data_IF_575869734753
#
_entry.id   IF_575869734753
#
_cell.length_a   1.000
_cell.length_b   1.000
_cell.length_c   1.000
_cell.angle_alpha   90.00
_cell.angle_beta   90.00
_cell.angle_gamma   90.00
#
_symmetry.space_group_name_H-M   'P 1'
#
loop_
_entity.id
_entity.type
_entity.pdbx_description
1 polymer ?
#
# COMPACT_ATOMS: atom_id res chain seq x y z
N UNK A 1 19.52 -12.58 -8.24
CA UNK A 1 18.83 -12.73 -8.93
C UNK A 1 17.37 -11.91 -8.06
N UNK A 2 17.19 -11.15 -9.16
CA UNK A 2 16.30 -10.36 -8.07
C UNK A 2 14.89 -10.79 -7.86
N UNK A 3 14.44 -11.08 -7.34
CA UNK A 3 13.48 -11.38 -7.06
C UNK A 3 11.70 -10.93 -5.98
N UNK A 4 12.48 -10.21 -5.30
CA UNK A 4 11.56 -8.99 -4.80
C UNK A 4 10.56 -8.43 -5.58
N UNK A 5 10.71 -8.38 -6.46
CA UNK A 5 10.14 -6.77 -7.10
C UNK A 5 9.36 -7.29 -8.09
N UNK A 6 9.78 -8.30 -8.59
CA UNK A 6 8.87 -9.09 -9.58
C UNK A 6 7.56 -9.29 -9.22
N UNK A 7 7.71 -10.09 -7.64
CA UNK A 7 6.37 -10.92 -7.03
C UNK A 7 5.89 -9.55 -6.72
N UNK A 8 5.85 -8.28 -6.35
CA UNK A 8 5.37 -6.86 -5.98
C UNK A 8 4.64 -6.41 -7.25
N UNK A 9 5.17 -6.32 -7.95
CA UNK A 9 4.08 -6.12 -9.45
C UNK A 9 3.22 -6.55 -9.76
N UNK A 10 3.52 -8.24 -9.72
CA UNK A 10 2.06 -9.26 -9.73
C UNK A 10 1.10 -9.36 -8.69
N UNK A 11 1.01 -8.88 -7.38
CA UNK A 11 0.60 -8.69 -6.23
C UNK A 11 -0.19 -7.00 -6.44
N UNK A 12 0.19 -6.19 -6.87
CA UNK A 12 -0.02 -5.08 -6.87
C UNK A 12 -1.84 -4.64 -7.32
N UNK A 13 -1.73 -5.80 -8.30
CA UNK A 13 -3.72 -5.53 -8.91
C UNK A 13 -4.47 -6.32 -8.29
N UNK A 14 -4.06 -7.44 -7.11
CA UNK A 14 -4.96 -7.79 -6.30
C UNK A 14 -4.58 -6.83 -5.20
N UNK A 15 -3.88 -6.49 -4.17
CA UNK A 15 -4.16 -5.44 -3.11
C UNK A 15 -4.87 -4.24 -3.74
N UNK A 16 -4.84 -3.58 -4.73
CA UNK A 16 -5.69 -2.44 -4.85
C UNK A 16 -7.00 -2.77 -5.14
N UNK A 17 -7.40 -3.81 -5.86
CA UNK A 17 -8.64 -4.43 -5.79
C UNK A 17 -9.24 -4.79 -4.60
N UNK A 18 -8.01 -5.05 -3.87
CA UNK A 18 -9.47 -5.37 -2.30
C UNK A 18 -9.43 -3.69 -1.55
N UNK A 19 -8.60 -3.00 -2.00
CA UNK A 19 -8.61 -1.81 -1.18
C UNK A 19 -9.56 -1.02 -1.57
N UNK A 20 -9.95 -1.11 -3.27
CA UNK A 20 -11.61 -0.34 -3.59
C UNK A 20 -12.56 -1.06 -3.24
N UNK A 21 -12.60 -2.63 -2.91
CA UNK A 21 -14.00 -3.38 -1.77
C UNK A 21 -14.03 -3.09 -0.84
N UNK A 22 -12.77 -2.77 0.00
CA UNK A 22 -12.61 -2.57 1.54
C UNK A 22 -13.68 -0.63 1.33
N UNK A 23 -13.19 -0.11 0.74
CA UNK A 23 -13.91 0.91 0.77
C UNK A 23 -15.45 0.54 -0.24
N UNK A 24 -16.05 0.16 -0.55
CA UNK A 24 -17.20 -0.61 -0.90
C UNK A 24 -17.83 0.49 -2.32
N UNK A 25 -16.46 0.55 -3.31
CA UNK A 25 -16.62 1.45 -4.44
C UNK A 25 -16.50 0.19 -5.50
N UNK A 26 -16.25 -0.81 -4.98
CA UNK A 26 -16.25 -2.10 -6.55
C UNK A 26 -17.22 -3.36 -5.46
N UNK A 27 -17.79 -4.34 -6.14
CA UNK A 27 -18.46 -5.74 -5.22
C UNK A 27 -17.26 -6.48 -5.41
N UNK A 28 -17.57 -8.04 -4.83
CA UNK A 28 -16.81 -9.08 -5.02
C UNK A 28 -16.91 -9.72 -6.48
N UNK A 29 -17.75 -9.63 -7.09
CA UNK A 29 -18.52 -9.77 -8.23
C UNK A 29 -17.39 -9.15 -9.50
N UNK A 30 -17.06 -7.58 -9.10
CA UNK A 30 -16.63 -6.72 -9.92
C UNK A 30 -15.72 -6.86 -9.78
N UNK A 31 -14.88 -7.36 -8.66
CA UNK A 31 -13.37 -7.41 -8.30
C UNK A 31 -13.22 -8.40 -9.03
N UNK A 32 -13.48 -10.05 -8.87
CA UNK A 32 -13.63 -11.19 -9.86
C UNK A 32 -13.17 -11.14 -11.37
N UNK A 33 -14.36 -10.30 -11.83
CA UNK A 33 -14.41 -9.83 -13.18
C UNK A 33 -12.93 -9.18 -13.41
N UNK A 34 -12.58 -8.30 -13.35
CA UNK A 34 -11.80 -7.23 -13.43
C UNK A 34 -10.67 -8.02 -13.30
N UNK A 35 -10.46 -8.78 -12.17
CA UNK A 35 -8.94 -9.67 -12.19
C UNK A 35 -8.73 -10.91 -13.47
N UNK A 36 -10.05 -11.35 -13.49
CA UNK A 36 -10.00 -12.27 -14.77
C UNK A 36 -9.78 -11.62 -16.07
N UNK A 37 -10.66 -10.34 -16.35
CA UNK A 37 -10.11 -9.88 -17.35
C UNK A 37 -8.68 -9.32 -17.37
N UNK A 38 -7.91 -8.98 -16.47
CA UNK A 38 -6.76 -8.20 -16.03
C UNK A 38 -5.46 -9.21 -16.51
N UNK A 39 -5.58 -10.19 -16.24
CA UNK A 39 -4.82 -11.39 -16.15
C UNK A 39 -5.21 -12.01 -18.10
N UNK A 40 -6.12 -12.21 -18.62
CA UNK A 40 -6.68 -12.87 -19.90
C UNK A 40 -6.20 -11.70 -20.86
N UNK A 41 -6.01 -10.20 -20.69
CA UNK A 41 -5.76 -9.67 -21.31
C UNK A 41 -4.03 -9.06 -21.71
N UNK A 42 -3.68 -9.54 -20.57
CA UNK A 42 -2.29 -8.75 -20.37
C UNK A 42 -2.27 -7.69 -20.19
N UNK A 43 -3.10 -6.99 -20.06
CA UNK A 43 -3.09 -5.64 -19.78
C UNK A 43 -2.41 -5.33 -18.48
N UNK A 44 -1.41 -4.05 -18.93
CA UNK A 44 -0.22 -3.78 -17.31
C UNK A 44 -1.06 -3.09 -16.08
N UNK A 45 -2.23 -2.29 -16.31
CA UNK A 45 -2.98 -1.80 -15.37
C UNK A 45 -4.23 -2.22 -15.08
N UNK A 46 -4.42 -2.84 -13.29
CA UNK A 46 -5.92 -3.06 -13.53
C UNK A 46 -6.92 -2.02 -13.34
N UNK A 47 -6.58 -0.45 -12.89
CA UNK A 47 -7.24 0.16 -13.62
C UNK A 47 -7.82 0.57 -14.44
N UNK A 48 -7.44 0.59 -15.53
CA UNK A 48 -7.57 0.17 -16.88
C UNK A 48 -8.93 -0.89 -17.07
N UNK A 49 -8.54 -1.64 -16.80
CA UNK A 49 -9.80 -2.77 -17.51
C UNK A 49 -10.60 -2.41 -16.15
N UNK A 50 -10.43 -1.77 -15.05
CA UNK A 50 -12.05 -1.68 -14.20
C UNK A 50 -12.89 -0.40 -14.89
N UNK A 51 -12.35 0.27 -15.50
CA UNK A 51 -12.50 1.76 -16.14
C UNK A 51 -13.47 1.02 -17.58
N UNK A 52 -12.67 0.01 -18.09
CA UNK A 52 -13.17 -0.32 -19.31
C UNK A 52 -14.46 -1.22 -19.47
N UNK A 53 -14.87 -2.12 -17.82
CA UNK A 53 -15.52 -3.17 -17.45
C UNK A 53 -16.83 -1.81 -16.68
N UNK A 54 -16.45 -0.70 -17.40
CA UNK A 54 -17.16 0.25 -16.84
C UNK A 54 -18.17 0.28 -14.92
N UNK A 55 -17.16 -0.56 -14.16
CA UNK A 55 -17.08 -0.40 -13.18
C UNK A 55 -16.97 0.91 -12.02
N UNK A 56 -15.80 1.49 -12.27
CA UNK A 56 -15.60 3.11 -12.00
C UNK A 56 -15.17 4.69 -13.20
N UNK A 57 -14.89 5.10 -12.68
CA UNK A 57 -14.77 6.09 -13.91
C UNK A 57 -13.08 5.97 -14.01
N UNK A 58 -12.71 6.70 -14.82
CA UNK A 58 -10.89 6.73 -14.70
C UNK A 58 -10.56 8.18 -13.78
N UNK A 59 -11.49 8.82 -13.72
CA UNK A 59 -10.92 10.12 -12.71
C UNK A 59 -11.37 9.46 -10.89
N UNK A 60 -12.28 8.81 -10.89
CA UNK A 60 -11.81 8.25 -9.45
C UNK A 60 -11.23 7.16 -9.37
N UNK A 61 -10.67 6.26 -10.17
CA UNK A 61 -10.18 5.30 -10.08
C UNK A 61 -8.48 5.94 -10.10
N UNK A 62 -8.02 6.98 -10.36
CA UNK A 62 -6.83 7.79 -10.51
C UNK A 62 -6.90 8.52 -8.75
N UNK A 63 -7.75 9.14 -7.95
CA UNK A 63 -8.03 9.52 -7.08
C UNK A 63 -7.93 8.32 -6.11
N UNK A 64 -8.58 7.53 -6.18
CA UNK A 64 -7.98 5.97 -4.98
C UNK A 64 -6.75 5.51 -5.34
N UNK A 65 -6.24 5.48 -6.79
CA UNK A 65 -4.86 5.12 -6.86
C UNK A 65 -3.87 6.10 -6.41
N UNK A 66 -3.73 7.30 -6.17
CA UNK A 66 -3.00 7.57 -5.44
C UNK A 66 -3.49 7.88 -3.57
N UNK A 67 -4.44 7.80 -3.27
CA UNK A 67 -4.73 7.54 -1.83
C UNK A 67 -4.11 6.32 -1.39
N UNK A 68 -4.54 5.11 -2.70
CA UNK A 68 -3.65 3.65 -2.27
C UNK A 68 -2.23 3.62 -2.19
N UNK A 69 -1.44 4.56 -2.76
CA UNK A 69 0.01 4.67 -2.82
C UNK A 69 0.55 5.24 -1.82
N UNK A 70 -0.42 6.73 -1.41
CA UNK A 70 -0.29 7.53 -0.11
C UNK A 70 -0.18 6.60 1.39
N UNK A 71 -0.93 5.44 1.58
CA UNK A 71 -0.87 4.51 2.25
C UNK A 71 0.07 3.83 2.31
N UNK A 72 0.89 3.59 1.32
CA UNK A 72 2.24 2.22 1.24
C UNK A 72 3.33 3.30 1.30
N UNK A 73 3.38 4.89 1.58
CA UNK A 73 4.47 5.27 1.86
C UNK A 73 4.66 5.46 3.96
N UNK A 74 5.20 4.87 4.25
CA UNK A 74 5.70 4.81 5.72
C UNK A 74 6.70 5.41 5.57
N UNK A 75 7.39 6.91 5.69
CA UNK A 75 8.64 7.62 5.94
C UNK A 75 9.20 6.97 7.75
N UNK A 76 10.03 6.10 7.57
CA UNK A 76 10.46 5.71 8.83
C UNK A 76 11.27 6.94 9.31
N UNK A 77 11.18 7.69 9.73
CA UNK A 77 12.58 8.20 11.06
C UNK A 77 13.23 7.72 11.60
N UNK A 78 14.12 7.62 11.42
CA UNK A 78 15.87 7.50 11.97
C UNK A 78 15.81 8.05 12.80
N UNK A 79 15.23 8.38 13.80
CA UNK A 79 15.43 8.98 15.02
C UNK A 79 15.05 8.20 16.35
N UNK A 80 15.86 7.15 16.79
CA UNK A 80 15.78 6.96 17.96
C UNK A 80 16.70 6.21 18.38
N UNK A 81 18.27 6.96 18.28
CA UNK A 81 19.51 6.10 19.16
C UNK A 81 19.37 6.66 20.13
N UNK A 82 19.16 5.90 21.26
CA UNK A 82 20.00 5.58 22.92
C UNK A 82 19.88 6.60 23.66
N UNK A 83 18.94 6.71 24.85
CA UNK A 83 19.12 7.10 26.28
C UNK A 83 20.18 6.84 26.92
N UNK A 84 20.80 6.97 27.56
CA UNK A 84 21.52 6.74 28.76
C UNK A 84 22.57 7.98 29.43
N UNK A 85 21.88 8.90 29.86
CA UNK A 85 22.58 9.31 30.81
C UNK A 85 22.52 8.88 32.39
N UNK A 86 24.40 8.54 32.54
CA UNK A 86 24.38 7.42 33.83
C UNK A 86 24.65 7.99 35.09
N UNK A 87 23.72 7.12 35.73
CA UNK A 87 23.87 7.41 37.63
C UNK A 87 24.00 8.55 37.89
N UNK A 88 22.90 9.02 39.34
CA UNK A 88 23.50 9.84 40.01
C UNK A 88 24.50 9.66 41.12
N UNK A 89 25.90 10.23 41.32
CA UNK A 89 26.76 9.81 42.57
C UNK A 89 26.40 10.10 43.78
N UNK A 90 26.07 8.97 44.39
CA UNK A 90 26.05 8.86 45.70
C UNK A 90 26.59 9.91 46.43
N UNK A 91 26.67 10.54 47.31
CA UNK A 91 27.10 10.72 48.35
C UNK A 91 28.61 10.83 49.18
N UNK A 92 28.96 12.16 49.69
CA UNK A 92 29.88 12.36 50.71
C UNK A 92 29.37 13.12 51.71
N UNK A 93 29.28 13.12 53.01
CA UNK A 93 28.75 14.54 53.52
C UNK A 93 30.34 14.82 54.25
N UNK A 94 29.73 16.37 54.48
CA UNK A 94 31.37 17.27 55.28
C UNK A 94 30.88 17.13 56.31
N UNK A 95 31.79 17.12 57.09
CA UNK A 95 31.53 17.32 58.78
C UNK A 95 33.25 17.51 59.21
#
# INVERSE_FOLDING_TARGET
MNAPQAAAAVLEPIRFGEFLRDRHLISDEQWLAALATHWSSRQHLIGRTIAELRFMSLVEIEREARAFHDLDIVEVDEDDEDDEPGAPHADRPRA
#
